data_IF_397855025606
#
_entry.id   IF_397855025606
#
_cell.length_a   1.000
_cell.length_b   1.000
_cell.length_c   1.000
_cell.angle_alpha   90.00
_cell.angle_beta   90.00
_cell.angle_gamma   90.00
#
_symmetry.space_group_name_H-M   'P 1'
#
loop_
_entity.id
_entity.type
_entity.pdbx_description
1 polymer ?
#
# COMPACT_ATOMS: atom_id res chain seq x y z
N UNK A 1 -2.96 -1.02 19.80
CA UNK A 1 -2.69 -0.22 18.50
C UNK A 1 -1.76 -0.79 17.56
N UNK A 2 -2.09 -1.94 16.54
CA UNK A 2 -1.05 -2.13 15.79
C UNK A 2 -0.45 -1.21 14.87
N UNK A 3 1.13 -1.01 15.31
CA UNK A 3 1.76 -0.36 14.09
C UNK A 3 2.01 -1.63 13.07
N UNK A 4 1.53 -1.08 12.17
CA UNK A 4 1.40 -1.25 10.71
C UNK A 4 2.77 -0.62 9.81
N UNK A 5 3.83 -1.60 10.06
CA UNK A 5 4.96 -0.92 10.20
C UNK A 5 4.96 -0.87 8.47
N UNK A 6 4.46 0.53 7.53
CA UNK A 6 5.21 0.85 6.28
C UNK A 6 6.82 0.77 6.04
N UNK A 7 6.65 0.18 5.33
CA UNK A 7 8.38 -0.60 4.62
C UNK A 7 8.45 0.53 3.52
N UNK A 8 9.52 1.40 3.02
CA UNK A 8 10.13 1.54 2.25
C UNK A 8 10.86 0.88 1.69
N UNK A 9 9.92 1.10 -0.21
CA UNK A 9 10.81 0.34 -1.16
C UNK A 9 11.48 1.22 -2.21
N UNK A 10 12.54 1.73 -2.49
CA UNK A 10 13.03 2.56 -3.19
C UNK A 10 12.95 2.31 -4.40
N UNK A 11 12.20 2.47 -5.53
CA UNK A 11 12.18 1.44 -6.81
C UNK A 11 12.75 2.14 -7.95
N UNK A 12 14.31 2.58 -7.63
CA UNK A 12 15.12 3.05 -8.43
C UNK A 12 16.26 2.85 -7.97
N UNK A 13 16.37 2.27 -6.56
CA UNK A 13 17.45 1.84 -6.16
C UNK A 13 18.06 0.63 -5.58
N UNK A 14 16.82 -0.35 -6.06
CA UNK A 14 16.63 -1.91 -4.77
C UNK A 14 17.03 -2.64 -6.88
N UNK A 15 18.35 -2.54 -7.32
CA UNK A 15 18.44 -3.45 -8.20
C UNK A 15 17.38 -2.81 -10.04
N UNK A 16 17.68 -3.86 -11.04
CA UNK A 16 17.38 -3.59 -12.37
C UNK A 16 15.79 -4.06 -12.40
N UNK A 17 15.37 -4.33 -11.43
CA UNK A 17 13.84 -4.55 -11.18
C UNK A 17 12.53 -3.29 -10.95
N UNK A 18 12.84 -2.63 -11.31
CA UNK A 18 11.93 -1.25 -11.00
C UNK A 18 12.14 -0.35 -12.46
N UNK A 19 12.85 -0.51 -13.28
CA UNK A 19 13.97 0.55 -14.31
C UNK A 19 12.79 1.30 -15.13
N UNK A 20 11.26 0.69 -15.74
CA UNK A 20 10.37 1.06 -16.19
C UNK A 20 8.83 1.93 -15.62
N UNK A 21 8.98 3.55 -16.05
CA UNK A 21 7.99 4.01 -15.42
C UNK A 21 6.24 3.66 -15.82
N UNK A 22 6.46 2.71 -16.87
CA UNK A 22 5.52 2.16 -17.54
C UNK A 22 5.06 1.09 -16.70
N UNK A 23 5.77 0.73 -15.53
CA UNK A 23 4.87 -0.53 -15.09
C UNK A 23 3.29 -0.48 -14.41
N UNK A 24 2.34 -1.46 -14.72
CA UNK A 24 1.51 -1.29 -14.24
C UNK A 24 1.14 -1.08 -12.34
N UNK A 25 0.13 -1.03 -11.40
CA UNK A 25 -0.39 -1.43 -10.55
C UNK A 25 0.07 -3.23 -10.27
N UNK A 26 -0.47 -3.72 -11.14
CA UNK A 26 -0.09 -5.39 -11.05
C UNK A 26 1.41 -5.93 -11.03
N UNK A 27 1.79 -5.13 -11.86
CA UNK A 27 3.40 -5.43 -12.46
C UNK A 27 4.47 -4.77 -11.02
N UNK A 28 3.76 -3.63 -10.03
CA UNK A 28 4.49 -3.22 -8.93
C UNK A 28 4.50 -4.44 -7.58
N UNK A 29 3.37 -4.69 -7.55
CA UNK A 29 2.21 -5.57 -6.39
C UNK A 29 3.53 -6.87 -6.86
N UNK A 30 3.15 -7.39 -7.96
CA UNK A 30 4.18 -8.91 -8.42
C UNK A 30 5.63 -8.94 -7.64
N UNK A 31 5.92 -7.53 -8.74
CA UNK A 31 7.75 -7.98 -7.78
C UNK A 31 7.48 -7.33 -6.43
N UNK A 32 6.52 -6.68 -5.97
CA UNK A 32 6.53 -6.76 -4.47
C UNK A 32 6.02 -7.81 -3.66
N UNK A 33 5.76 -8.87 -4.31
CA UNK A 33 4.97 -10.38 -3.79
C UNK A 33 6.54 -10.85 -3.78
N UNK A 34 6.79 -10.93 -4.81
CA UNK A 34 8.31 -11.86 -5.61
C UNK A 34 9.79 -11.63 -4.23
N UNK A 35 9.74 -10.19 -4.27
CA UNK A 35 10.95 -9.96 -3.09
C UNK A 35 10.69 -10.27 -2.17
N UNK A 36 9.59 -10.19 -1.39
CA UNK A 36 8.78 -10.64 -0.19
C UNK A 36 8.88 -12.16 -0.23
N UNK A 37 8.59 -13.15 -0.86
CA UNK A 37 8.31 -13.80 -1.08
C UNK A 37 6.58 -14.69 -0.71
N UNK A 38 6.13 -13.62 -1.31
CA UNK A 38 4.26 -13.84 -0.79
C UNK A 38 3.67 -14.29 -1.89
N UNK A 39 2.74 -15.36 -1.71
CA UNK A 39 1.94 -15.93 -2.43
C UNK A 39 0.99 -15.13 -3.37
N UNK A 40 0.43 -14.35 -2.66
CA UNK A 40 -0.83 -13.65 -3.04
C UNK A 40 -0.16 -11.83 -3.07
N UNK A 41 -0.09 -11.30 -4.20
CA UNK A 41 0.36 -10.34 -4.54
C UNK A 41 -1.08 -8.79 -4.02
N UNK A 42 -2.21 -9.37 -4.14
CA UNK A 42 -3.27 -8.71 -3.98
C UNK A 42 -3.35 -8.05 -2.72
N UNK A 43 -2.74 -9.17 -1.48
CA UNK A 43 -2.52 -8.81 -0.25
C UNK A 43 -1.56 -7.50 -0.22
N UNK A 44 -0.89 -6.89 -0.93
CA UNK A 44 -0.09 -5.74 -0.73
C UNK A 44 -1.03 -4.76 -0.78
N UNK A 45 -0.57 -3.48 -0.52
CA UNK A 45 -1.00 -2.07 -0.13
C UNK A 45 -0.03 -1.40 -0.36
N UNK A 46 -0.32 -0.32 -1.78
CA UNK A 46 0.91 0.56 -1.81
C UNK A 46 0.91 2.36 -1.43
N UNK A 47 1.23 2.56 -0.52
CA UNK A 47 1.24 4.03 -0.33
C UNK A 47 2.17 5.08 -1.02
N UNK A 48 2.32 6.00 -1.22
CA UNK A 48 2.60 7.26 -1.81
C UNK A 48 3.70 7.65 -0.91
N UNK A 49 4.95 8.38 -1.22
CA UNK A 49 5.36 9.10 -0.55
C UNK A 49 5.50 10.40 -0.29
N UNK A 50 4.84 11.13 0.66
CA UNK A 50 5.49 12.52 0.77
C UNK A 50 6.21 13.18 0.72
N UNK A 51 6.60 14.00 -0.04
CA UNK A 51 7.85 14.95 -0.26
C UNK A 51 7.96 15.71 0.73
N UNK A 52 7.07 16.79 1.25
CA UNK A 52 6.98 17.11 1.89
C UNK A 52 7.63 17.30 3.80
N UNK A 53 6.71 15.81 3.74
CA UNK A 53 6.67 15.27 5.49
C UNK A 53 7.53 14.36 5.61
N UNK A 54 8.15 14.01 4.40
CA UNK A 54 9.27 12.60 4.58
C UNK A 54 8.74 11.54 5.00
N UNK A 55 7.09 11.01 4.98
CA UNK A 55 6.43 10.21 5.20
C UNK A 55 5.39 9.48 4.45
N UNK A 56 4.90 8.17 4.71
CA UNK A 56 3.96 7.76 3.68
C UNK A 56 2.48 8.64 3.81
N UNK A 57 1.83 8.98 2.65
CA UNK A 57 0.92 10.09 2.50
C UNK A 57 -0.35 9.01 3.15
N UNK A 58 -1.48 9.73 3.86
CA UNK A 58 -2.03 9.73 5.30
C UNK A 58 -3.38 8.37 4.04
N UNK A 59 -3.32 8.15 2.28
CA UNK A 59 -4.38 7.87 1.98
C UNK A 59 -3.18 6.66 1.13
N UNK A 60 -3.50 5.52 1.08
CA UNK A 60 -3.19 4.46 0.38
C UNK A 60 -3.60 4.82 -1.24
N UNK A 61 -2.83 3.78 -1.99
CA UNK A 61 -3.20 3.83 -3.73
C UNK A 61 -4.66 2.85 -3.54
N UNK A 62 -5.40 2.73 -3.92
CA UNK A 62 -6.58 2.09 -4.10
C UNK A 62 -6.15 0.61 -5.17
N UNK A 63 -6.64 -0.45 -4.94
CA UNK A 63 -7.00 -1.49 -6.07
C UNK A 63 -7.19 -1.14 -7.60
N UNK A 64 -6.01 -0.78 -8.21
CA UNK A 64 -5.35 -0.32 -9.45
C UNK A 64 -6.04 1.22 -10.00
N UNK A 65 -6.26 1.55 -8.65
CA UNK A 65 -6.93 3.41 -8.84
C UNK A 65 -5.84 3.95 -9.40
N UNK A 66 -4.56 3.45 -9.67
CA UNK A 66 -3.94 4.55 -10.79
C UNK A 66 -3.22 3.66 -12.02
N UNK A 67 -2.86 3.93 -13.04
CA UNK A 67 -2.39 3.09 -14.29
C UNK A 67 -1.11 2.89 -14.45
N UNK A 68 -0.33 3.63 -14.02
CA UNK A 68 1.33 3.60 -14.12
C UNK A 68 2.12 3.65 -12.58
N UNK A 69 3.00 3.11 -12.84
CA UNK A 69 4.15 3.43 -11.51
C UNK A 69 4.59 5.19 -11.31
N UNK A 70 4.38 5.82 -12.59
CA UNK A 70 4.59 7.39 -12.77
C UNK A 70 3.66 8.05 -11.93
N UNK A 71 2.29 7.68 -11.92
CA UNK A 71 1.75 8.64 -11.54
C UNK A 71 1.58 7.70 -9.71
N UNK A 72 1.99 6.47 -9.48
CA UNK A 72 2.14 6.15 -8.15
C UNK A 72 3.38 6.89 -7.38
N UNK A 73 4.26 7.55 -7.68
CA UNK A 73 5.27 8.07 -7.58
C UNK A 73 5.30 9.89 -7.46
N UNK A 74 4.11 10.27 -8.38
CA UNK A 74 3.82 11.75 -8.82
C UNK A 74 3.03 11.92 -7.23
N UNK A 75 3.78 13.36 -6.58
CA UNK A 75 3.21 14.14 -5.69
C UNK A 75 3.32 15.60 -6.08
N UNK A 76 2.38 16.38 -5.82
CA UNK A 76 2.66 17.61 -6.49
C UNK A 76 3.58 18.21 -7.70
N UNK A 77 3.30 17.25 -8.48
CA UNK A 77 4.35 17.35 -9.77
C UNK A 77 5.65 17.32 -9.40
N UNK A 78 5.94 16.66 -8.32
CA UNK A 78 7.94 16.26 -7.75
C UNK A 78 7.10 14.90 -8.10
N UNK A 79 8.25 14.02 -8.64
CA UNK A 79 8.28 12.21 -8.63
C UNK A 79 8.91 11.89 -7.54
N UNK A 80 8.89 10.83 -6.45
CA UNK A 80 9.51 10.62 -5.55
C UNK A 80 9.77 8.96 -6.24
N UNK A 81 11.24 9.08 -5.62
CA UNK A 81 11.65 6.92 -5.97
C UNK A 81 11.08 6.10 -4.89
N UNK A 82 10.30 6.76 -3.90
CA UNK A 82 9.98 6.14 -2.80
C UNK A 82 8.36 5.57 -2.51
N UNK A 83 8.25 4.31 -2.45
CA UNK A 83 6.81 3.97 -2.30
C UNK A 83 7.26 3.24 -0.83
N UNK A 84 5.72 3.31 -0.24
CA UNK A 84 5.68 2.30 0.97
C UNK A 84 4.89 1.11 0.34
N UNK A 85 5.01 0.05 1.26
CA UNK A 85 4.16 -1.40 0.83
C UNK A 85 3.58 -1.42 2.43
N UNK A 86 3.31 -2.12 3.04
CA UNK A 86 2.63 -3.19 3.66
C UNK A 86 1.94 -4.36 2.82
N UNK A 87 1.90 -5.41 4.07
CA UNK A 87 0.99 -7.08 3.67
C UNK A 87 -0.37 -7.11 4.42
N UNK A 88 -1.44 -7.23 3.91
CA UNK A 88 -2.97 -7.39 4.36
C UNK A 88 -3.07 -9.13 4.78
N UNK A 89 -3.67 -9.08 5.86
CA UNK A 89 -4.30 -10.17 6.16
C UNK A 89 -5.22 -11.04 5.18
N UNK A 90 -6.01 -9.84 4.37
CA UNK A 90 -6.73 -10.25 2.86
C UNK A 90 -6.23 -9.14 1.85
N UNK A 91 -6.96 -9.98 0.52
CA UNK A 91 -7.03 -8.99 -0.54
C UNK A 91 -7.20 -8.10 -0.44
N UNK A 92 -6.40 -6.71 -1.11
CA UNK A 92 -7.19 -5.55 -1.36
C UNK A 92 -8.51 -5.24 -1.99
N UNK A 93 -8.66 -5.81 -2.89
CA UNK A 93 -10.19 -6.02 -3.92
C UNK A 93 -11.41 -6.43 -3.03
N UNK A 94 -11.03 -7.07 -1.85
CA UNK A 94 -11.57 -7.53 -0.71
C UNK A 94 -11.71 -6.88 0.52
N UNK A 95 -10.60 -6.43 0.38
CA UNK A 95 -10.16 -5.03 2.04
C UNK A 95 -11.52 -3.56 1.02
N UNK A 96 -11.30 -2.93 0.22
CA UNK A 96 -12.30 -2.04 -0.17
C UNK A 96 -13.75 -2.69 -0.74
N UNK A 97 -14.37 -3.71 -0.67
CA UNK A 97 -15.27 -4.20 -0.37
C UNK A 97 -15.93 -4.51 0.74
N UNK A 98 -15.00 -4.79 1.47
CA UNK A 98 -15.81 -4.69 2.88
C UNK A 98 -16.23 -3.65 3.58
N UNK A 99 -17.68 -3.50 4.02
CA UNK A 99 -18.21 -2.30 4.34
C UNK A 99 -17.88 -2.62 6.17
N UNK A 100 -16.70 -1.56 6.71
CA UNK A 100 -16.26 -1.79 8.06
C UNK A 100 -17.61 -1.73 8.80
N UNK A 101 -17.82 -2.77 9.46
CA UNK A 101 -18.66 -2.85 10.20
C UNK A 101 -18.42 -2.36 11.73
N UNK A 102 -18.19 -1.41 12.16
CA UNK A 102 -18.11 -1.07 13.55
C UNK A 102 -18.85 -1.58 14.68
N UNK A 103 -18.66 -2.77 15.43
CA UNK A 103 -19.36 -3.52 16.66
C UNK A 103 -18.72 -2.78 17.55
N UNK A 104 -19.68 -2.19 18.23
CA UNK A 104 -19.39 -1.71 19.26
C UNK A 104 -19.93 -2.44 19.99
N UNK A 105 -18.73 -3.37 20.95
CA UNK A 105 -19.72 -4.25 22.08
C UNK A 105 -19.41 -3.17 23.19
N UNK A 106 -20.91 -2.66 23.82
CA UNK A 106 -21.16 -2.42 25.09
C UNK A 106 -21.63 -3.49 25.99
N UNK A 107 -20.56 -3.92 26.89
CA UNK A 107 -20.55 -5.17 27.85
C UNK A 107 -21.78 -4.10 28.58
N UNK A 108 -22.77 -4.81 28.90
CA UNK A 108 -23.54 -4.84 29.50
C UNK A 108 -23.54 -5.01 30.86
N UNK A 109 -22.56 -4.42 31.78
CA UNK A 109 -23.16 -4.95 33.44
C UNK A 109 -23.95 -4.74 33.72
N UNK A 110 -24.25 -5.88 34.18
CA UNK A 110 -25.51 -6.53 35.09
C UNK A 110 -25.14 -5.94 36.00
N UNK A 111 -25.15 -4.81 36.44
CA UNK A 111 -24.81 -4.70 38.44
C UNK A 111 -26.32 -4.72 38.86
N UNK A 112 -27.12 -5.83 39.87
CA UNK A 112 -27.77 -6.04 40.92
C UNK A 112 -28.55 -5.15 40.95
#
# INVERSE_FOLDING_TARGET
MGFFVLRPISVMTSGPLFRSRLYTYDDVVERVAEQLGLDDPSKIRLTPHNCYSQQPKPQPIKYRGVDHLSDMLVHYNQTSDILYYEVLDIPLPELQGLKTLKVAFHHATTDE
#
